data_IF_750771873813
#
_entry.id   IF_750771873813
#
_cell.length_a   1.000
_cell.length_b   1.000
_cell.length_c   1.000
_cell.angle_alpha   90.00
_cell.angle_beta   90.00
_cell.angle_gamma   90.00
#
_symmetry.space_group_name_H-M   'P 1'
#
loop_
_entity.id
_entity.type
_entity.pdbx_description
1 polymer ?
#
# COMPACT_ATOMS: atom_id res chain seq x y z
N UNK A 1 -10.82 -17.64 23.14
CA UNK A 1 -10.47 -18.16 21.77
C UNK A 1 -10.57 -17.88 20.59
N UNK A 2 -11.61 -18.22 20.29
CA UNK A 2 -12.17 -18.71 18.52
C UNK A 2 -11.85 -16.68 18.58
N UNK A 3 -12.20 -15.86 18.46
CA UNK A 3 -12.46 -14.77 18.27
C UNK A 3 -11.15 -14.07 18.16
N UNK A 4 -10.18 -14.25 18.71
CA UNK A 4 -9.15 -13.85 18.95
C UNK A 4 -8.23 -14.25 17.42
N UNK A 5 -8.55 -15.55 17.40
CA UNK A 5 -8.36 -16.23 15.87
C UNK A 5 -8.85 -15.86 14.76
N UNK A 6 -9.63 -15.64 14.67
CA UNK A 6 -10.68 -14.53 13.37
C UNK A 6 -10.20 -13.27 13.82
N UNK A 7 -9.76 -12.46 14.57
CA UNK A 7 -9.36 -11.04 14.91
C UNK A 7 -7.58 -10.72 14.25
N UNK A 8 -7.04 -11.66 14.13
CA UNK A 8 -5.23 -12.11 14.19
C UNK A 8 -6.17 -12.69 12.47
N UNK A 9 -6.48 -13.20 12.13
CA UNK A 9 -6.61 -14.33 10.81
C UNK A 9 -7.06 -13.13 9.29
N UNK A 10 -8.25 -12.17 10.42
CA UNK A 10 -8.58 -10.65 9.19
C UNK A 10 -7.32 -9.79 9.52
N UNK A 11 -6.47 -9.32 10.19
CA UNK A 11 -5.71 -8.54 10.60
C UNK A 11 -4.72 -8.80 9.64
N UNK A 12 -4.00 -9.86 9.65
CA UNK A 12 -2.91 -10.62 9.18
C UNK A 12 -3.22 -11.00 7.54
N UNK A 13 -4.47 -11.44 7.22
CA UNK A 13 -4.69 -11.36 6.04
C UNK A 13 -5.06 -9.77 5.30
N UNK A 14 -5.52 -9.22 5.65
CA UNK A 14 -5.74 -7.66 4.91
C UNK A 14 -4.35 -7.11 4.57
N UNK A 15 -3.81 -7.24 5.21
CA UNK A 15 -2.30 -6.67 6.22
C UNK A 15 -1.18 -7.28 4.39
N UNK A 16 -1.30 -8.61 4.80
CA UNK A 16 -0.54 -9.73 4.15
C UNK A 16 -1.12 -9.26 2.66
N UNK A 17 -2.39 -8.88 2.12
CA UNK A 17 -3.09 -8.54 0.80
C UNK A 17 -2.48 -7.32 0.60
N UNK A 18 -2.66 -6.36 1.39
CA UNK A 18 -1.57 -4.94 0.76
C UNK A 18 -0.33 -4.98 0.89
N UNK A 19 0.01 -5.92 1.28
CA UNK A 19 1.65 -6.08 1.35
C UNK A 19 2.04 -6.76 -0.39
N UNK A 20 0.79 -7.36 -0.92
CA UNK A 20 1.16 -8.55 -2.33
C UNK A 20 0.83 -7.31 -3.16
N UNK A 21 -0.35 -6.44 -3.18
CA UNK A 21 -0.65 -5.12 -3.75
C UNK A 21 0.38 -4.27 -4.17
N UNK A 22 0.72 -3.84 -3.04
CA UNK A 22 2.36 -2.69 -2.99
C UNK A 22 2.92 -3.66 -3.86
N UNK A 23 3.29 -4.82 -3.51
CA UNK A 23 5.06 -5.38 -4.20
C UNK A 23 4.37 -5.57 -5.71
N UNK A 24 3.35 -6.14 -6.23
CA UNK A 24 2.84 -5.82 -7.63
C UNK A 24 2.56 -4.57 -8.33
N UNK A 25 2.28 -3.81 -7.55
CA UNK A 25 2.16 -2.53 -8.35
C UNK A 25 3.29 -1.51 -8.59
N UNK A 26 4.27 -1.66 -7.35
CA UNK A 26 5.89 -1.26 -7.81
C UNK A 26 6.79 -2.00 -8.97
N UNK A 27 5.86 -3.11 -9.57
CA UNK A 27 7.16 -4.18 -9.78
C UNK A 27 6.29 -4.34 -11.48
N UNK A 28 5.78 -3.40 -11.52
CA UNK A 28 4.81 -3.80 -13.10
C UNK A 28 5.84 -2.63 -13.72
N UNK A 29 6.33 -3.42 -15.03
CA UNK A 29 7.14 -2.54 -16.12
C UNK A 29 6.11 -1.40 -16.92
N UNK A 30 6.37 -0.06 -17.66
CA UNK A 30 5.98 0.52 -18.24
C UNK A 30 5.68 -0.53 -19.77
N UNK A 31 6.73 -1.58 -19.86
CA UNK A 31 5.99 -2.07 -20.99
C UNK A 31 5.06 -3.23 -21.05
N UNK A 32 4.90 -3.74 -19.89
CA UNK A 32 3.69 -4.33 -19.77
C UNK A 32 2.58 -3.51 -19.39
N UNK A 33 2.59 -2.59 -19.09
CA UNK A 33 1.37 -2.07 -19.38
C UNK A 33 0.94 -1.33 -20.77
N UNK A 34 2.08 -1.08 -21.22
CA UNK A 34 1.75 -0.88 -22.95
C UNK A 34 1.30 -2.27 -23.26
N UNK A 35 1.16 -3.52 -23.08
CA UNK A 35 0.83 -4.46 -23.66
C UNK A 35 -0.62 -4.90 -23.30
N UNK A 36 -1.00 -4.46 -22.36
CA UNK A 36 -2.16 -4.27 -21.83
C UNK A 36 -3.38 -3.44 -22.44
N UNK A 37 -2.62 -2.52 -22.88
CA UNK A 37 -3.08 -1.22 -23.40
C UNK A 37 -3.39 -1.70 -25.06
N UNK A 38 -2.56 -2.15 -25.82
CA UNK A 38 -2.03 -3.11 -26.69
C UNK A 38 -3.24 -4.07 -27.09
N UNK A 39 -3.28 -4.53 -26.12
CA UNK A 39 -4.38 -5.78 -26.01
C UNK A 39 -5.93 -5.38 -25.39
N UNK A 40 -6.19 -3.85 -25.70
CA UNK A 40 -7.52 -3.16 -25.33
C UNK A 40 -8.25 -3.46 -23.46
N UNK A 41 -6.98 -3.69 -22.65
CA UNK A 41 -7.62 -4.34 -21.61
C UNK A 41 -7.77 -2.75 -20.49
N UNK A 42 -8.91 -2.42 -20.04
CA UNK A 42 -8.36 -1.36 -18.97
C UNK A 42 -7.72 -0.99 -17.69
N UNK A 43 -7.21 -2.33 -17.59
CA UNK A 43 -5.93 -2.29 -16.81
C UNK A 43 -4.70 -1.69 -16.92
N UNK A 44 -4.95 -1.29 -18.19
CA UNK A 44 -3.44 -1.14 -19.12
C UNK A 44 -3.55 0.86 -18.60
N UNK A 45 -4.91 1.07 -18.75
CA UNK A 45 -5.00 2.56 -19.13
C UNK A 45 -4.68 2.72 -17.76
N UNK A 46 -5.25 2.25 -16.65
CA UNK A 46 -5.51 2.92 -15.16
C UNK A 46 -3.85 2.67 -14.76
N UNK A 47 -3.27 1.20 -14.13
CA UNK A 47 -2.33 1.36 -14.16
C UNK A 47 -0.99 2.49 -14.76
N UNK A 48 -1.33 3.13 -16.07
CA UNK A 48 -0.82 3.79 -16.68
C UNK A 48 -0.68 5.08 -15.65
N UNK A 49 -1.83 5.68 -15.68
CA UNK A 49 -2.59 6.66 -14.62
C UNK A 49 -1.92 6.47 -13.15
N UNK A 50 -2.21 5.51 -12.49
CA UNK A 50 -1.95 5.04 -11.23
C UNK A 50 -0.29 5.54 -11.22
N UNK A 51 0.67 5.05 -12.28
CA UNK A 51 1.99 4.77 -11.79
C UNK A 51 2.30 6.18 -11.89
N UNK A 52 1.46 7.32 -13.11
CA UNK A 52 1.87 8.76 -12.83
C UNK A 52 1.59 9.30 -11.62
N UNK A 53 0.97 8.88 -10.58
CA UNK A 53 0.38 9.49 -9.98
C UNK A 53 0.55 8.70 -8.15
N UNK A 54 1.58 7.70 -8.63
CA UNK A 54 2.25 6.73 -7.55
C UNK A 54 1.57 6.76 -5.89
N UNK A 55 2.04 8.35 -5.80
CA UNK A 55 1.39 8.76 -4.22
C UNK A 55 0.39 8.54 -3.64
N UNK A 56 -0.82 8.35 -4.50
CA UNK A 56 -2.36 8.20 -4.32
C UNK A 56 -2.59 6.55 -4.12
N UNK A 57 -2.52 5.43 -4.56
CA UNK A 57 -2.43 4.16 -4.59
C UNK A 57 -1.45 3.85 -3.39
N UNK A 58 -0.11 4.14 -3.40
CA UNK A 58 0.75 4.00 -2.25
C UNK A 58 0.40 4.47 -0.67
N UNK A 59 -0.42 5.67 -0.35
CA UNK A 59 -0.73 6.20 0.51
C UNK A 59 -1.96 5.47 0.79
N UNK A 60 -2.38 4.62 -0.13
CA UNK A 60 -4.03 3.95 -0.01
C UNK A 60 -3.83 3.03 0.91
N UNK A 61 -2.69 1.72 0.04
CA UNK A 61 -2.19 0.95 0.33
C UNK A 61 -1.27 0.72 2.03
N UNK A 62 -0.50 2.08 1.72
CA UNK A 62 0.40 1.70 3.30
C UNK A 62 -1.07 2.27 4.42
N UNK A 63 -1.75 3.17 4.37
CA UNK A 63 -2.72 3.40 5.42
C UNK A 63 -3.71 2.28 5.75
N UNK A 64 -3.85 1.59 4.69
CA UNK A 64 -5.07 0.51 4.97
C UNK A 64 -4.35 -0.66 5.83
N UNK A 65 -3.21 -0.87 5.55
CA UNK A 65 -2.30 -1.70 5.97
C UNK A 65 -1.65 -1.49 7.64
N UNK A 66 -1.53 -0.29 7.92
CA UNK A 66 -1.81 0.54 9.29
C UNK A 66 -2.54 0.33 9.99
N UNK A 67 -3.77 0.57 9.16
CA UNK A 67 -5.10 0.31 10.19
C UNK A 67 -5.51 -1.17 10.41
N UNK A 68 -5.22 -2.15 9.26
CA UNK A 68 -5.22 -3.32 9.41
C UNK A 68 -4.55 -3.71 10.81
N UNK A 69 -3.22 -3.55 10.54
CA UNK A 69 -3.20 -4.21 11.95
C UNK A 69 -2.77 -3.62 13.33
N UNK A 70 -2.82 -2.16 13.17
CA UNK A 70 -3.11 -1.35 14.33
C UNK A 70 -4.20 -1.55 14.94
N UNK A 71 -5.81 -1.69 14.54
CA UNK A 71 -7.16 -2.20 15.03
C UNK A 71 -6.97 -3.95 15.13
N UNK A 72 -6.32 -4.78 14.65
CA UNK A 72 -5.54 -6.23 14.53
C UNK A 72 -4.95 -6.30 16.23
N UNK A 73 -4.22 -5.33 16.62
CA UNK A 73 -3.02 -5.61 17.42
C UNK A 73 -3.98 -5.17 18.65
N UNK A 74 -4.72 -4.25 18.26
CA UNK A 74 -5.47 -3.39 19.74
C UNK A 74 -6.14 -4.27 20.05
N UNK A 75 -7.22 -5.33 19.27
CA UNK A 75 -8.18 -5.81 19.12
C UNK A 75 -8.05 -7.05 20.21
N UNK A 76 -6.87 -7.77 19.14
CA UNK A 76 -6.22 -8.92 19.89
C UNK A 76 -5.60 -8.91 21.20
N UNK A 77 -5.26 -8.04 21.42
CA UNK A 77 -4.36 -7.31 22.77
C UNK A 77 -5.28 -7.59 24.15
N UNK A 78 -6.34 -6.96 23.60
CA UNK A 78 -7.19 -6.53 24.95
C UNK A 78 -8.18 -8.24 24.94
N UNK A 79 -8.35 -8.75 23.65
CA UNK A 79 -8.36 -10.30 24.45
C UNK A 79 -7.76 -11.01 24.68
N UNK A 80 -6.30 -11.52 24.51
CA UNK A 80 -5.31 -11.67 25.46
C UNK A 80 -5.11 -10.80 26.82
N UNK A 81 -4.97 -9.94 27.02
CA UNK A 81 -5.08 -9.51 27.92
C UNK A 81 -6.25 -9.72 29.12
N UNK A 82 -7.53 -9.75 28.78
CA UNK A 82 -8.82 -10.80 28.96
C UNK A 82 -8.77 -12.26 29.63
N UNK A 83 -8.04 -13.19 28.83
CA UNK A 83 -8.19 -14.28 28.32
C UNK A 83 -6.52 -14.66 29.59
N UNK A 84 -5.75 -14.39 29.42
CA UNK A 84 -4.65 -14.53 29.93
C UNK A 84 -3.96 -14.03 30.84
N UNK A 85 -4.14 -12.56 31.02
CA UNK A 85 -3.65 -11.43 31.95
C UNK A 85 -2.03 -11.27 31.43
N UNK A 86 -2.02 -10.24 32.27
CA UNK A 86 -0.56 -9.60 31.87
C UNK A 86 0.34 -10.30 31.61
N UNK A 87 0.85 -11.00 32.29
CA UNK A 87 2.25 -11.50 31.49
C UNK A 87 2.73 -12.04 30.10
N UNK A 88 1.11 -12.49 30.17
CA UNK A 88 0.90 -13.09 28.46
C UNK A 88 1.00 -11.74 27.37
N UNK A 89 0.81 -10.94 27.70
CA UNK A 89 0.47 -9.50 26.70
C UNK A 89 1.99 -8.90 26.49
N UNK A 90 2.77 -9.39 27.11
CA UNK A 90 3.68 -8.36 26.63
C UNK A 90 4.55 -10.17 25.82
N UNK A 91 4.82 -11.17 26.07
CA UNK A 91 4.74 -12.38 25.40
C UNK A 91 4.40 -12.29 24.13
N UNK A 92 2.96 -12.31 24.11
CA UNK A 92 1.99 -11.94 22.72
C UNK A 92 2.46 -10.78 21.77
N UNK A 93 2.49 -9.72 22.65
CA UNK A 93 2.98 -8.27 21.74
C UNK A 93 4.54 -8.32 20.84
N UNK A 94 5.30 -9.35 21.85
CA UNK A 94 6.67 -9.49 20.89
C UNK A 94 6.60 -10.51 19.87
N UNK A 95 5.78 -11.53 19.95
CA UNK A 95 5.72 -12.35 19.02
C UNK A 95 4.49 -11.77 17.92
N UNK A 96 3.44 -10.94 18.41
CA UNK A 96 2.83 -10.54 17.22
C UNK A 96 3.26 -9.70 15.87
N UNK A 97 4.43 -8.91 16.47
CA UNK A 97 5.12 -8.18 15.87
C UNK A 97 6.10 -8.55 14.94
N UNK A 98 6.84 -9.82 15.26
CA UNK A 98 7.79 -10.79 14.58
C UNK A 98 6.74 -11.53 13.58
N UNK A 99 5.44 -11.92 13.92
CA UNK A 99 4.61 -12.26 13.19
C UNK A 99 4.29 -11.77 11.47
N UNK A 100 3.73 -10.25 11.93
CA UNK A 100 3.47 -9.63 11.07
C UNK A 100 4.49 -8.64 10.50
N UNK A 101 5.61 -8.95 10.38
CA UNK A 101 6.88 -8.37 9.84
C UNK A 101 7.04 -9.61 8.95
N UNK A 102 7.23 -10.60 9.63
CA UNK A 102 7.99 -11.87 8.56
C UNK A 102 6.67 -12.42 7.27
N UNK A 103 5.24 -12.80 8.28
CA UNK A 103 3.93 -13.10 7.02
C UNK A 103 3.26 -11.95 6.59
N UNK A 104 3.34 -11.28 7.12
CA UNK A 104 2.63 -9.73 6.59
C UNK A 104 3.34 -9.06 5.91
N UNK A 105 4.46 -9.06 5.57
CA UNK A 105 5.56 -7.69 4.47
C UNK A 105 6.31 -8.40 3.91
N UNK A 106 7.43 -9.36 4.58
CA UNK A 106 8.41 -9.64 4.28
C UNK A 106 7.88 -11.12 2.82
N UNK A 107 7.18 -12.16 3.13
CA UNK A 107 7.06 -13.33 2.63
C UNK A 107 6.10 -12.62 1.30
N UNK A 108 5.10 -12.14 1.64
CA UNK A 108 3.97 -11.61 0.07
C UNK A 108 4.63 -10.23 -0.38
N UNK A 109 5.80 -9.39 -0.30
CA UNK A 109 6.08 -8.76 -0.79
C UNK A 109 7.77 -9.42 -1.99
N UNK A 110 7.67 -10.98 -1.58
CA UNK A 110 8.85 -11.60 -2.30
C UNK A 110 8.08 -12.33 -2.86
N UNK A 111 6.61 -12.80 -2.81
CA UNK A 111 6.02 -13.09 -3.60
C UNK A 111 5.43 -12.39 -5.02
N UNK A 112 4.49 -11.32 -4.41
CA UNK A 112 4.24 -10.28 -5.46
C UNK A 112 5.63 -9.91 -6.16
N UNK A 113 6.03 -9.43 -5.63
CA UNK A 113 7.75 -9.54 -6.83
C UNK A 113 8.29 -10.79 -7.57
N UNK A 114 7.53 -11.40 -7.40
CA UNK A 114 7.93 -13.30 -7.88
C UNK A 114 6.79 -13.32 -8.63
N UNK A 115 5.44 -13.27 -8.90
CA UNK A 115 4.43 -13.24 -9.52
C UNK A 115 3.89 -11.87 -10.03
N UNK A 116 4.56 -11.62 -10.63
CA UNK A 116 3.81 -9.54 -10.74
C UNK A 116 2.82 -9.57 -12.34
N UNK A 117 3.15 -10.93 -13.29
CA UNK A 117 2.53 -10.47 -14.54
C UNK A 117 1.24 -11.00 -14.31
N UNK A 118 0.93 -11.94 -13.68
CA UNK A 118 -0.63 -12.80 -13.31
C UNK A 118 -1.28 -12.11 -12.40
N UNK A 119 -0.80 -11.09 -11.97
CA UNK A 119 -1.30 -10.76 -10.34
C UNK A 119 -1.49 -8.87 -10.81
N UNK A 120 -0.95 -8.27 -12.05
CA UNK A 120 -1.02 -6.84 -12.35
C UNK A 120 -2.68 -6.60 -12.72
N UNK A 121 -3.24 -7.41 -13.53
CA UNK A 121 -4.57 -7.16 -13.40
C UNK A 121 -5.85 -7.79 -12.25
N UNK A 122 -5.57 -8.25 -11.34
CA UNK A 122 -6.02 -8.50 -9.80
C UNK A 122 -5.91 -7.31 -9.19
N UNK A 123 -4.80 -7.11 -9.37
CA UNK A 123 -4.14 -5.62 -8.54
C UNK A 123 -4.70 -4.37 -9.01
N UNK A 124 -4.74 -4.50 -9.86
CA UNK A 124 -5.56 -3.11 -10.57
C UNK A 124 -6.85 -2.61 -10.50
N UNK A 125 -7.39 -4.13 -9.92
CA UNK A 125 -9.15 -4.00 -9.99
C UNK A 125 -9.07 -3.75 -8.70
N UNK A 126 -8.49 -4.32 -7.28
CA UNK A 126 -8.66 -4.16 -6.19
C UNK A 126 -7.74 -3.01 -6.01
N UNK A 127 -6.85 -1.89 -6.70
CA UNK A 127 -6.31 -1.16 -6.01
C UNK A 127 -6.85 0.02 -6.61
N UNK A 128 -7.74 0.32 -7.47
CA UNK A 128 -9.04 0.79 -8.04
C UNK A 128 -9.73 1.15 -6.94
N UNK A 129 -10.55 0.14 -6.56
CA UNK A 129 -11.34 -0.12 -5.54
C UNK A 129 -11.05 0.94 -3.89
N UNK A 130 -10.01 0.22 -3.91
CA UNK A 130 -9.44 0.67 -2.55
C UNK A 130 -8.52 2.01 -2.83
N UNK A 131 -8.07 2.94 -3.66
CA UNK A 131 -8.06 4.30 -3.88
C UNK A 131 -9.44 5.31 -3.96
N UNK A 132 -10.51 4.22 -4.43
CA UNK A 132 -11.87 4.90 -4.59
C UNK A 132 -12.55 5.13 -3.22
N UNK A 133 -12.08 4.40 -1.91
CA UNK A 133 -12.88 4.01 -0.72
C UNK A 133 -12.21 4.81 -0.03
N UNK A 134 -10.61 5.34 0.30
CA UNK A 134 -9.60 5.85 0.45
C UNK A 134 -9.42 7.31 0.79
N UNK A 135 -9.86 7.39 -0.79
CA UNK A 135 -10.14 8.92 -1.67
C UNK A 135 -10.61 10.43 -0.15
N UNK A 136 -11.68 9.56 0.13
CA UNK A 136 -12.31 10.46 1.28
C UNK A 136 -11.67 10.54 2.65
N UNK A 137 -10.88 9.73 2.90
CA UNK A 137 -9.83 9.46 4.23
C UNK A 137 -8.44 10.63 3.47
N UNK A 138 -8.23 10.02 2.18
CA UNK A 138 -6.96 10.78 1.75
C UNK A 138 -7.23 12.35 1.82
N UNK A 139 -8.47 12.94 1.06
CA UNK A 139 -8.50 13.89 0.96
C UNK A 139 -8.17 15.39 1.78
N UNK A 140 -7.97 14.69 2.85
CA UNK A 140 -7.83 16.04 4.23
C UNK A 140 -6.17 15.92 4.26
N UNK A 141 -5.82 14.66 4.12
CA UNK A 141 -4.21 14.92 4.15
C UNK A 141 -3.49 15.56 3.17
N UNK A 142 -4.00 14.78 1.84
CA UNK A 142 -3.97 16.02 0.45
C UNK A 142 -3.85 17.44 0.59
N UNK A 143 -5.29 17.90 1.28
CA UNK A 143 -4.98 19.24 1.68
C UNK A 143 -4.09 19.67 2.51
N UNK A 144 -3.66 19.05 3.71
CA UNK A 144 -2.98 19.67 4.71
C UNK A 144 -1.18 19.42 3.84
N UNK A 145 -1.24 18.49 3.16
CA UNK A 145 0.55 18.55 2.16
C UNK A 145 0.11 19.73 1.16
N UNK A 146 -0.47 19.98 0.78
CA UNK A 146 -0.66 21.00 -0.23
C UNK A 146 -0.42 22.67 0.82
N UNK A 147 -0.86 22.31 1.92
CA UNK A 147 -0.73 23.68 3.04
C UNK A 147 0.37 23.90 3.53
N UNK A 148 1.39 22.44 3.65
CA UNK A 148 2.66 22.13 4.38
C UNK A 148 3.85 22.50 2.97
N UNK A 149 3.28 22.17 2.00
CA UNK A 149 4.87 21.79 0.91
C UNK A 149 4.70 23.69 0.29
N UNK A 150 5.35 24.64 0.50
CA UNK A 150 6.22 25.77 -0.76
C UNK A 150 5.88 25.17 -2.14
N UNK A 151 5.65 25.69 -2.40
CA UNK A 151 5.31 25.31 -4.13
C UNK A 151 6.85 25.23 -4.62
N UNK A 152 7.31 24.24 -4.80
CA UNK A 152 8.72 24.22 -5.42
C UNK A 152 8.33 24.66 -6.70
N UNK A 153 9.04 25.82 -6.96
CA UNK A 153 9.01 26.64 -7.95
C UNK A 153 9.75 25.95 -9.44
N UNK A 154 8.92 25.28 -10.63
CA UNK A 154 9.51 25.35 -11.36
C UNK A 154 10.61 26.33 -12.24
N UNK A 155 11.38 27.35 -11.06
CA UNK A 155 11.81 28.19 -12.39
C UNK A 155 13.41 27.36 -12.62
N UNK A 156 13.52 26.83 -12.04
CA UNK A 156 15.46 26.06 -12.00
C UNK A 156 15.44 25.49 -13.67
N UNK A 157 14.57 24.83 -14.03
CA UNK A 157 14.34 24.49 -15.48
C UNK A 157 14.54 25.23 -16.53
N UNK A 158 13.59 26.22 -16.52
CA UNK A 158 14.00 27.40 -17.55
C UNK A 158 15.55 28.20 -17.66
N UNK A 159 15.83 28.55 -16.60
CA UNK A 159 16.91 28.98 -16.18
C UNK A 159 18.26 28.10 -16.98
N UNK A 160 18.16 26.70 -16.86
CA UNK A 160 18.98 25.79 -17.76
C UNK A 160 18.84 25.74 -18.85
N UNK A 161 17.87 25.79 -19.21
CA UNK A 161 17.19 25.84 -20.89
C UNK A 161 18.01 27.46 -21.40
N UNK A 162 17.84 28.13 -21.18
CA UNK A 162 17.79 29.45 -21.38
C UNK A 162 19.92 29.45 -21.53
N UNK A 163 20.20 28.94 -20.31
CA UNK A 163 21.75 28.94 -20.58
C UNK A 163 22.61 28.39 -21.77
N UNK A 164 21.47 26.91 -22.23
CA UNK A 164 22.19 26.35 -22.72
C UNK A 164 21.85 26.14 -23.94
N UNK A 165 21.33 27.15 -24.74
CA UNK A 165 21.04 27.46 -26.24
C UNK A 165 21.87 28.38 -27.05
N UNK A 166 22.42 26.98 -28.21
CA UNK A 166 23.91 27.66 -28.93
C UNK A 166 23.14 28.59 -29.36
N UNK A 167 23.66 29.84 -30.04
CA UNK A 167 23.24 30.41 -30.95
C UNK A 167 24.25 29.92 -32.01
#
# INVERSE_FOLDING_TARGET
>A
MGALAWILGLSLGTSFTCSILEAVFLSVSHSYIALLKEKGEWAGKWLEEAQEHVDEPIAAILTLNTIAHTVGATLSGAVVQDLFGDPFLTAFSIGLTLAVLIVSEIIPKTLGAGHWRQLAKPTAHVLRVMVFVMKPILWPLGWLSRNLTPKVNNQRSVEMNLRFSPR
#
